data_IF_290076953537
#
_entry.id   IF_290076953537
#
_cell.length_a   1.000
_cell.length_b   1.000
_cell.length_c   1.000
_cell.angle_alpha   90.00
_cell.angle_beta   90.00
_cell.angle_gamma   90.00
#
_symmetry.space_group_name_H-M   'P 1'
#
loop_
_entity.id
_entity.type
_entity.pdbx_description
1 polymer ?
#
# COMPACT_ATOMS: atom_id res chain seq x y z
N UNK A 1 -14.84 0.81 -10.66
CA UNK A 1 -15.09 1.05 -9.04
C UNK A 1 -13.34 1.94 -8.66
N UNK A 2 -13.38 2.87 -8.10
CA UNK A 2 -12.39 3.45 -7.58
C UNK A 2 -11.70 3.14 -6.23
N UNK A 3 -10.80 2.73 -5.84
CA UNK A 3 -10.13 2.63 -4.67
C UNK A 3 -10.10 3.69 -4.04
N UNK A 4 -10.19 3.77 -2.84
CA UNK A 4 -10.70 4.94 -2.01
C UNK A 4 -10.28 4.76 -0.20
N UNK A 5 -9.95 5.55 0.46
CA UNK A 5 -9.42 5.59 1.79
C UNK A 5 -10.97 4.77 2.81
N UNK A 6 -10.30 3.99 3.45
CA UNK A 6 -11.26 3.01 4.25
C UNK A 6 -12.11 1.75 3.19
N UNK A 7 -11.05 1.29 2.05
CA UNK A 7 -11.75 0.61 1.58
C UNK A 7 -10.42 -0.90 2.25
N UNK A 8 -11.07 -1.84 1.99
CA UNK A 8 -9.93 -3.19 1.59
C UNK A 8 -9.44 -3.73 0.49
N UNK A 9 -8.65 -3.24 0.19
CA UNK A 9 -7.77 -3.55 -1.08
C UNK A 9 -6.67 -4.57 -1.19
N UNK A 10 -7.17 -5.22 -2.55
CA UNK A 10 -6.21 -6.43 -2.92
C UNK A 10 -4.61 -5.92 -3.28
N UNK A 11 -3.06 -6.26 -2.87
CA UNK A 11 -1.98 -6.05 -3.27
C UNK A 11 -1.36 -7.37 -4.00
N UNK A 12 -1.10 -7.07 -5.82
CA UNK A 12 -0.58 -8.42 -5.77
C UNK A 12 0.76 -9.23 -5.29
N UNK A 13 1.29 -10.28 -5.63
CA UNK A 13 2.68 -10.66 -4.92
C UNK A 13 3.49 -9.66 -5.74
N UNK A 14 5.05 -9.51 -5.54
CA UNK A 14 5.93 -9.30 -6.10
C UNK A 14 5.76 -7.44 -6.33
N UNK A 15 4.77 -6.77 -4.74
CA UNK A 15 4.70 -5.18 -5.18
C UNK A 15 5.68 -5.22 -4.29
N UNK A 16 6.13 -3.76 -4.25
CA UNK A 16 7.03 -3.18 -2.90
C UNK A 16 6.24 -2.60 -2.17
N UNK A 17 5.92 -2.49 -1.14
CA UNK A 17 5.90 -1.93 0.12
C UNK A 17 7.00 -0.58 0.68
N UNK A 18 6.57 0.58 0.36
CA UNK A 18 7.38 1.45 0.98
C UNK A 18 7.27 2.20 2.69
N UNK A 19 7.87 2.23 3.18
CA UNK A 19 8.05 2.96 4.46
C UNK A 19 8.91 4.50 4.46
N UNK A 20 8.26 5.74 4.60
CA UNK A 20 8.96 6.94 4.47
C UNK A 20 9.30 7.02 5.63
N UNK A 21 10.54 8.22 5.66
CA UNK A 21 11.23 8.89 7.21
C UNK A 21 10.24 10.48 5.67
N UNK A 22 10.96 11.08 6.80
CA UNK A 22 10.56 12.43 6.66
C UNK A 22 10.68 13.06 5.15
N UNK A 23 11.50 12.44 4.41
CA UNK A 23 11.40 13.02 2.89
C UNK A 23 12.08 11.55 1.70
N UNK A 24 12.23 10.50 2.27
CA UNK A 24 12.92 9.35 1.51
C UNK A 24 12.19 7.64 2.00
N UNK A 25 12.16 6.80 1.26
CA UNK A 25 11.79 5.39 1.57
C UNK A 25 13.44 5.35 2.43
N UNK A 26 12.93 4.77 3.95
CA UNK A 26 13.31 4.22 4.66
C UNK A 26 13.43 2.78 4.54
N UNK A 27 12.95 2.43 4.06
CA UNK A 27 12.30 0.59 3.91
C UNK A 27 11.79 0.24 3.03
N UNK A 28 12.01 -0.86 1.92
CA UNK A 28 11.35 -0.85 0.58
C UNK A 28 11.17 -2.82 1.33
N UNK A 29 9.72 -3.48 1.53
CA UNK A 29 9.21 -4.28 1.37
C UNK A 29 8.51 -5.28 -0.03
N UNK A 30 9.22 -6.48 -0.40
CA UNK A 30 8.40 -6.50 -1.69
C UNK A 30 7.59 -7.92 -0.78
N UNK A 31 6.11 -7.95 -1.24
CA UNK A 31 5.29 -8.76 -0.81
C UNK A 31 5.53 -10.21 -1.13
N UNK A 32 5.80 -11.43 -0.59
CA UNK A 32 5.79 -12.77 -1.01
C UNK A 32 4.63 -13.41 -1.38
N UNK A 33 3.24 -12.92 -1.11
CA UNK A 33 2.06 -13.22 -1.46
C UNK A 33 1.19 -11.77 -1.84
N UNK A 34 0.12 -12.39 -2.41
CA UNK A 34 -0.73 -11.37 -2.39
C UNK A 34 -1.65 -11.11 -0.85
N UNK A 35 -1.44 -9.98 -0.41
CA UNK A 35 -2.35 -9.64 0.93
C UNK A 35 -3.52 -8.42 -0.01
N UNK A 36 -4.74 -9.13 1.64
CA UNK A 36 -5.75 -7.82 1.27
C UNK A 36 -5.02 -6.86 2.44
N UNK A 37 -4.96 -5.38 2.44
CA UNK A 37 -4.85 -4.46 3.41
C UNK A 37 -5.64 -3.63 3.22
N UNK A 38 -5.94 -3.09 4.24
CA UNK A 38 -6.86 -1.25 4.39
C UNK A 38 -6.05 0.22 4.01
N UNK A 39 -6.98 0.93 3.22
CA UNK A 39 -6.68 1.79 2.76
C UNK A 39 -6.73 2.72 4.21
N UNK A 40 -5.45 3.24 4.20
CA UNK A 40 -5.54 4.41 5.56
C UNK A 40 -5.62 5.87 5.56
N UNK A 41 -4.74 6.10 4.23
CA UNK A 41 -4.53 7.79 3.54
C UNK A 41 -3.92 7.78 2.05
N UNK A 42 -4.57 8.20 1.37
CA UNK A 42 -4.22 9.10 0.17
C UNK A 42 -3.11 9.89 -0.08
N UNK A 43 -2.33 9.38 -1.02
CA UNK A 43 -1.34 10.35 -1.62
C UNK A 43 -1.26 10.41 -3.28
N UNK A 44 -0.76 11.73 -3.79
CA UNK A 44 -1.01 12.08 -5.33
C UNK A 44 -1.07 10.56 -6.23
N UNK A 45 0.30 9.56 -6.06
CA UNK A 45 0.37 8.39 -6.54
C UNK A 45 0.35 7.52 -5.58
N UNK A 46 0.27 7.53 -4.32
CA UNK A 46 0.19 6.26 -3.82
C UNK A 46 -0.87 6.07 -3.14
N UNK A 47 -1.02 5.08 -2.22
CA UNK A 47 -2.02 4.52 -1.17
C UNK A 47 -1.42 4.29 0.24
N UNK A 48 -1.30 5.02 1.56
CA UNK A 48 -1.02 4.48 2.49
C UNK A 48 -1.76 3.34 2.82
N UNK A 49 -1.22 2.25 3.23
CA UNK A 49 -2.23 0.93 3.74
C UNK A 49 -1.40 0.40 4.63
N UNK A 50 -2.21 -0.21 5.76
CA UNK A 50 -2.22 -0.76 7.04
C UNK A 50 -1.41 -2.01 6.51
N UNK A 51 -0.32 -2.20 6.82
CA UNK A 51 0.64 -3.57 6.73
C UNK A 51 1.04 -3.81 7.75
N UNK A 52 1.45 -4.99 8.49
CA UNK A 52 2.37 -5.59 9.81
C UNK A 52 1.91 -4.42 10.97
N UNK A 53 0.99 -3.38 11.07
CA UNK A 53 0.85 -2.85 12.24
C UNK A 53 0.87 -1.71 12.13
N UNK A 54 1.64 -1.17 10.93
CA UNK A 54 2.34 -0.21 10.39
C UNK A 54 1.66 0.87 9.10
N UNK A 55 1.97 2.02 8.52
CA UNK A 55 1.51 3.10 7.79
C UNK A 55 2.97 2.41 6.50
N UNK A 56 2.49 1.62 5.27
CA UNK A 56 2.87 1.73 4.20
C UNK A 56 2.58 2.51 2.92
N UNK A 57 3.22 2.46 1.94
CA UNK A 57 2.76 2.94 0.92
C UNK A 57 3.05 2.11 0.00
N UNK A 58 1.94 1.68 -1.50
CA UNK A 58 1.98 1.52 -2.17
C UNK A 58 1.50 2.19 -3.72
N UNK A 59 2.24 2.15 -4.69
CA UNK A 59 1.82 2.56 -5.89
C UNK A 59 -0.14 2.29 -6.67
N UNK A 60 -0.69 3.17 -6.47
CA UNK A 60 -1.86 3.17 -6.84
C UNK A 60 -2.21 1.93 -8.02
N UNK A 61 -1.34 2.31 -9.13
CA UNK A 61 -1.72 1.04 -10.39
C UNK A 61 -0.98 -0.33 -10.09
N UNK A 62 -1.11 -0.51 -8.78
CA UNK A 62 -0.55 -2.15 -8.03
C UNK A 62 -1.65 -2.17 -7.03
N UNK A 63 -2.93 -1.53 -7.04
CA UNK A 63 -3.84 -1.95 -5.32
C UNK A 63 -4.71 -2.32 -6.62
N UNK A 64 -5.76 -3.17 -6.62
CA UNK A 64 -7.13 -3.69 -6.91
C UNK A 64 -8.10 -3.82 -6.42
N UNK A 65 -9.46 -3.76 -6.24
CA UNK A 65 -10.45 -3.69 -5.44
C UNK A 65 -10.87 -5.08 -5.54
N UNK A 66 -11.19 -5.79 -3.87
CA UNK A 66 -11.44 -7.14 -3.53
C UNK A 66 -12.61 -7.42 -4.47
#
# INVERSE_FOLDING_TARGET
MTAKVGNLVYIPSSTNLMKYGSTYPIKIHCLASPTSVLILEEKENQFGVLFEGEVWYVDKKKVYNA
#
